data_IF_117030935235
#
_entry.id   IF_117030935235
#
_cell.length_a   1.000
_cell.length_b   1.000
_cell.length_c   1.000
_cell.angle_alpha   90.00
_cell.angle_beta   90.00
_cell.angle_gamma   90.00
#
_symmetry.space_group_name_H-M   'P 1'
#
loop_
_entity.id
_entity.type
_entity.pdbx_description
1 polymer ?
#
# COMPACT_ATOMS: atom_id res chain seq x y z
N UNK A 1 -44.06 17.50 -20.59
CA UNK A 1 -42.87 17.29 -20.85
C UNK A 1 -42.51 17.20 -19.78
N UNK A 2 -42.28 15.85 -18.35
CA UNK A 2 -41.26 15.80 -17.79
C UNK A 2 -39.77 15.63 -17.89
N UNK A 3 -39.46 16.74 -16.89
CA UNK A 3 -37.57 17.10 -17.35
C UNK A 3 -37.17 15.64 -16.96
N UNK A 4 -36.14 15.27 -17.54
CA UNK A 4 -35.19 14.12 -16.92
C UNK A 4 -34.12 14.72 -16.12
N UNK A 5 -34.16 14.21 -15.11
CA UNK A 5 -33.08 14.49 -14.03
C UNK A 5 -32.27 13.79 -13.97
N UNK A 6 -31.17 13.86 -14.07
CA UNK A 6 -29.86 13.28 -13.14
C UNK A 6 -29.53 12.68 -11.60
N UNK A 7 -29.88 11.21 -11.87
CA UNK A 7 -29.66 10.51 -10.51
C UNK A 7 -27.76 11.05 -9.54
N UNK A 8 -28.22 11.32 -8.44
CA UNK A 8 -27.28 12.11 -7.79
C UNK A 8 -26.25 10.88 -7.89
N UNK A 9 -26.33 9.50 -7.49
CA UNK A 9 -25.53 8.85 -6.69
C UNK A 9 -25.18 7.57 -8.10
N UNK A 10 -25.67 7.48 -9.24
CA UNK A 10 -25.40 6.61 -10.20
C UNK A 10 -24.76 7.25 -11.82
N UNK A 11 -25.31 8.49 -11.74
CA UNK A 11 -24.81 9.95 -13.10
C UNK A 11 -23.41 10.20 -12.29
N UNK A 12 -22.31 9.49 -12.94
CA UNK A 12 -21.07 9.73 -12.74
C UNK A 12 -20.26 10.82 -13.66
N UNK A 13 -19.40 11.52 -13.14
CA UNK A 13 -18.74 12.10 -14.01
C UNK A 13 -17.12 11.68 -14.30
N UNK A 14 -16.43 11.83 -15.10
CA UNK A 14 -15.37 10.82 -15.22
C UNK A 14 -14.17 11.63 -15.56
N UNK A 15 -13.19 11.24 -15.53
CA UNK A 15 -11.94 11.76 -15.32
C UNK A 15 -10.78 10.78 -16.37
N UNK A 16 -10.09 11.64 -17.10
CA UNK A 16 -9.02 10.70 -17.80
C UNK A 16 -7.66 11.03 -17.40
N UNK A 17 -6.95 9.83 -17.55
CA UNK A 17 -5.69 9.71 -17.01
C UNK A 17 -4.76 9.38 -17.97
N UNK A 18 -3.79 10.43 -18.75
CA UNK A 18 -2.57 9.35 -19.99
C UNK A 18 -1.43 9.21 -18.89
N UNK A 19 -0.92 8.29 -19.06
CA UNK A 19 0.17 7.38 -18.79
C UNK A 19 0.68 6.31 -19.90
N UNK A 20 1.97 7.27 -20.28
CA UNK A 20 2.94 7.22 -21.16
C UNK A 20 2.10 7.15 -22.10
N UNK A 21 1.85 6.49 -23.54
CA UNK A 21 0.98 5.97 -24.68
C UNK A 21 -0.71 5.97 -24.50
N UNK A 22 -0.57 5.36 -23.46
CA UNK A 22 -2.08 4.99 -22.83
C UNK A 22 -3.66 5.74 -21.75
N UNK A 23 -4.38 5.92 -22.30
CA UNK A 23 -5.36 6.81 -21.50
C UNK A 23 -6.28 5.69 -21.03
N UNK A 24 -6.75 6.22 -19.83
CA UNK A 24 -7.79 5.34 -18.81
C UNK A 24 -8.60 6.50 -18.49
N UNK A 25 -10.08 6.20 -18.62
CA UNK A 25 -10.88 6.91 -18.00
C UNK A 25 -11.80 6.46 -17.21
N UNK A 26 -11.72 7.24 -16.02
CA UNK A 26 -12.28 6.51 -14.87
C UNK A 26 -13.05 7.30 -13.76
N UNK A 27 -14.56 7.30 -12.88
CA UNK A 27 -15.12 7.92 -12.22
C UNK A 27 -14.34 9.13 -11.34
N UNK A 28 -15.02 9.90 -11.24
CA UNK A 28 -14.08 11.22 -10.58
C UNK A 28 -14.11 10.94 -9.43
N UNK A 29 -15.44 10.47 -8.60
CA UNK A 29 -15.53 10.51 -7.02
C UNK A 29 -14.14 9.61 -6.49
N UNK A 30 -13.45 8.88 -6.85
CA UNK A 30 -12.31 8.02 -5.92
C UNK A 30 -10.94 9.15 -6.51
N UNK A 31 -10.56 9.99 -7.19
CA UNK A 31 -9.74 10.33 -7.72
C UNK A 31 -9.98 11.74 -7.90
N UNK A 32 -10.27 12.24 -6.45
CA UNK A 32 -10.29 13.99 -5.96
C UNK A 32 -8.56 14.01 -5.46
N UNK A 33 -8.29 15.06 -7.17
CA UNK A 33 -6.81 15.58 -6.66
C UNK A 33 -6.34 15.94 -5.89
N UNK A 34 -5.03 15.70 -4.94
CA UNK A 34 -4.31 16.68 -4.11
C UNK A 34 -4.22 17.95 -5.29
N UNK A 35 -4.56 19.02 -4.40
CA UNK A 35 -4.24 20.42 -5.07
C UNK A 35 -2.57 20.75 -5.31
N UNK A 36 -2.06 19.69 -5.05
CA UNK A 36 -0.40 20.35 -5.09
C UNK A 36 0.68 19.78 -6.16
N UNK A 37 0.84 18.38 -6.58
CA UNK A 37 1.64 17.69 -7.36
C UNK A 37 1.29 17.04 -8.98
N UNK A 38 -0.20 16.81 -8.62
CA UNK A 38 -0.26 15.94 -9.96
C UNK A 38 -1.64 17.60 -10.81
N UNK A 39 -0.93 17.93 -11.57
CA UNK A 39 -1.27 18.95 -12.58
C UNK A 39 -1.99 18.48 -13.43
N UNK A 40 -3.55 18.90 -13.59
CA UNK A 40 -4.62 18.43 -15.30
C UNK A 40 -3.54 19.35 -16.23
N UNK A 41 -3.09 18.64 -17.37
CA UNK A 41 -3.14 19.22 -18.60
C UNK A 41 -3.60 19.78 -19.85
N UNK A 42 -4.91 19.56 -19.58
CA UNK A 42 -6.41 20.48 -20.15
C UNK A 42 -7.32 19.98 -19.26
N UNK A 43 -7.92 21.13 -18.33
CA UNK A 43 -8.90 21.40 -17.99
C UNK A 43 -9.98 21.67 -19.28
N UNK A 44 -11.38 20.92 -18.88
CA UNK A 44 -12.26 20.96 -19.76
C UNK A 44 -13.18 22.31 -19.18
N UNK A 45 -13.66 23.47 -19.86
CA UNK A 45 -14.66 24.16 -19.50
C UNK A 45 -15.85 23.70 -18.80
N UNK A 46 -16.54 22.17 -19.44
CA UNK A 46 -17.27 21.31 -18.18
C UNK A 46 -16.53 20.17 -17.50
N UNK A 47 -17.44 19.93 -16.68
CA UNK A 47 -16.85 18.73 -15.82
C UNK A 47 -16.65 17.01 -16.67
N UNK A 48 -16.61 17.09 -17.64
CA UNK A 48 -16.88 15.84 -18.46
C UNK A 48 -15.58 15.61 -19.15
N UNK A 49 -14.31 16.40 -19.49
CA UNK A 49 -12.96 16.13 -19.89
C UNK A 49 -11.92 17.04 -19.78
N UNK A 50 -11.23 16.20 -18.07
CA UNK A 50 -10.30 16.62 -17.60
C UNK A 50 -9.26 15.61 -17.69
N UNK A 51 -8.41 16.03 -18.46
CA UNK A 51 -7.30 15.04 -19.08
C UNK A 51 -6.08 15.52 -17.78
N UNK A 52 -5.54 14.33 -17.28
CA UNK A 52 -4.26 14.08 -16.48
C UNK A 52 -3.30 13.76 -17.07
N UNK A 53 -2.23 14.32 -17.56
CA UNK A 53 -0.89 13.60 -17.60
C UNK A 53 -0.50 13.32 -16.36
N UNK A 54 0.16 12.01 -16.36
CA UNK A 54 0.84 11.57 -15.43
C UNK A 54 2.51 11.44 -15.64
N UNK A 55 3.33 11.67 -14.80
CA UNK A 55 4.70 11.59 -14.92
C UNK A 55 5.45 10.34 -15.20
N UNK A 56 6.66 10.68 -15.50
CA UNK A 56 6.90 9.33 -16.22
C UNK A 56 7.92 8.29 -15.25
N UNK A 57 7.84 8.96 -14.08
CA UNK A 57 7.75 8.52 -13.05
C UNK A 57 6.75 6.92 -12.80
N UNK A 58 5.60 7.40 -13.46
CA UNK A 58 4.05 6.38 -13.21
C UNK A 58 3.91 5.56 -14.66
N UNK A 59 4.53 4.54 -14.55
CA UNK A 59 4.38 3.24 -15.56
C UNK A 59 3.16 3.10 -15.82
N UNK A 60 2.52 2.69 -16.63
CA UNK A 60 1.02 2.41 -17.51
C UNK A 60 1.25 0.76 -16.49
N UNK A 61 1.63 0.21 -15.95
CA UNK A 61 1.39 -1.01 -15.82
C UNK A 61 1.01 -0.85 -14.23
N UNK A 62 2.06 0.04 -13.83
CA UNK A 62 1.75 0.34 -11.84
C UNK A 62 0.36 0.70 -11.92
N UNK A 63 -0.33 1.87 -12.60
CA UNK A 63 -1.23 2.36 -12.93
C UNK A 63 -2.65 1.22 -12.68
N UNK A 64 -1.95 0.95 -13.92
CA UNK A 64 -2.80 -0.46 -14.11
C UNK A 64 -2.94 -1.73 -13.10
N UNK A 65 -2.27 -2.03 -11.89
CA UNK A 65 -2.49 -2.37 -10.53
C UNK A 65 -3.32 -1.44 -9.97
N UNK A 66 -2.99 0.02 -9.73
CA UNK A 66 -3.95 0.46 -8.75
C UNK A 66 -5.14 0.81 -9.23
N UNK A 67 -5.72 0.57 -10.20
CA UNK A 67 -6.45 0.77 -10.88
C UNK A 67 -7.46 -1.03 -11.02
N UNK A 68 -7.06 -1.83 -10.73
CA UNK A 68 -7.47 -3.00 -10.34
C UNK A 68 -7.52 -3.03 -8.60
N UNK A 69 -6.95 -2.72 -7.90
CA UNK A 69 -6.96 -2.62 -6.48
C UNK A 69 -8.14 -1.99 -6.23
N UNK A 70 -8.93 -0.61 -7.07
CA UNK A 70 -9.71 0.42 -7.12
C UNK A 70 -11.38 -0.19 -8.06
N UNK A 71 -10.69 -0.77 -8.82
CA UNK A 71 -12.03 -1.39 -9.53
C UNK A 71 -12.14 -2.67 -9.73
N UNK A 72 -12.19 -3.94 -8.72
CA UNK A 72 -11.89 -5.52 -8.94
C UNK A 72 -12.76 -5.44 -10.19
N UNK A 73 -12.22 -6.36 -11.27
CA UNK A 73 -13.06 -7.05 -11.92
C UNK A 73 -14.10 -7.75 -11.20
N UNK A 74 -13.58 -8.33 -10.67
CA UNK A 74 -15.30 -9.63 -9.52
C UNK A 74 -15.12 -9.19 -8.62
N UNK A 75 -16.74 -8.72 -8.26
CA UNK A 75 -17.21 -7.99 -6.78
C UNK A 75 -16.68 -9.01 -5.52
N UNK A 76 -16.61 -10.42 -5.62
CA UNK A 76 -16.67 -11.32 -5.03
C UNK A 76 -15.00 -11.97 -4.56
N UNK A 77 -14.31 -11.53 -5.74
CA UNK A 77 -12.99 -12.51 -5.59
C UNK A 77 -11.63 -11.42 -5.37
N UNK A 78 -10.90 -11.85 -4.23
CA UNK A 78 -9.68 -10.85 -4.35
C UNK A 78 -8.96 -10.61 -5.44
N UNK A 79 -8.20 -9.33 -5.75
CA UNK A 79 -7.27 -9.42 -6.87
C UNK A 79 -6.18 -9.74 -6.72
N UNK A 80 -5.99 -10.68 -7.81
CA UNK A 80 -4.56 -11.90 -7.38
C UNK A 80 -3.27 -10.76 -8.12
N UNK A 81 -3.03 -10.42 -7.01
CA UNK A 81 -1.94 -9.36 -7.36
C UNK A 81 -0.64 -10.02 -6.33
N UNK A 82 0.65 -9.97 -6.91
CA UNK A 82 1.81 -10.37 -6.38
C UNK A 82 2.38 -9.79 -5.30
N UNK A 83 2.80 -9.33 -4.33
CA UNK A 83 3.68 -8.67 -3.23
C UNK A 83 4.05 -7.37 -3.73
N UNK A 84 4.85 -7.47 -4.87
CA UNK A 84 5.43 -6.25 -5.40
C UNK A 84 4.52 -5.44 -6.47
N UNK A 85 3.37 -6.26 -7.06
CA UNK A 85 1.91 -5.27 -7.34
C UNK A 85 1.19 -4.57 -5.97
N UNK A 86 1.18 -5.48 -5.08
CA UNK A 86 0.32 -4.30 -3.98
C UNK A 86 1.26 -3.67 -3.15
N UNK A 87 2.75 -3.29 -3.16
CA UNK A 87 3.66 -2.47 -2.84
C UNK A 87 3.69 -1.38 -3.61
N UNK A 88 3.08 -1.72 -5.16
CA UNK A 88 2.53 -0.81 -5.87
C UNK A 88 1.63 0.21 -5.71
N UNK A 89 0.75 -0.59 -5.76
CA UNK A 89 -0.88 -0.22 -4.96
C UNK A 89 -0.65 0.78 -3.74
N UNK A 90 0.52 0.29 -3.06
CA UNK A 90 0.80 0.93 -1.53
C UNK A 90 1.27 2.09 -1.75
N UNK A 91 2.02 2.17 -2.79
CA UNK A 91 2.66 3.50 -2.99
C UNK A 91 1.75 4.61 -3.77
N UNK A 92 0.97 4.24 -4.82
CA UNK A 92 0.48 5.29 -6.02
C UNK A 92 -0.99 5.42 -5.22
N UNK A 93 -1.46 4.34 -4.00
CA UNK A 93 -2.94 4.95 -3.24
C UNK A 93 -2.08 6.01 -2.40
N UNK A 94 -0.88 6.09 -1.69
CA UNK A 94 -0.41 7.19 -1.28
C UNK A 94 -0.17 8.76 -1.92
N UNK A 95 0.24 8.38 -2.79
CA UNK A 95 0.15 9.69 -4.05
C UNK A 95 -1.07 10.35 -4.43
N UNK A 96 -1.59 9.03 -4.43
CA UNK A 96 -3.37 9.68 -4.84
C UNK A 96 -4.37 9.90 -3.61
N UNK A 97 -3.91 9.62 -2.55
CA UNK A 97 -4.83 10.05 -1.48
C UNK A 97 -5.97 8.97 -1.33
N UNK A 98 -6.03 7.99 -1.74
CA UNK A 98 -6.66 7.04 -1.84
C UNK A 98 -6.95 5.63 -0.27
N UNK A 99 -7.15 6.84 0.48
CA UNK A 99 -6.71 6.02 2.03
C UNK A 99 -7.54 4.76 2.38
N UNK A 100 -8.50 4.15 1.92
CA UNK A 100 -9.41 2.94 1.66
C UNK A 100 -8.58 1.91 1.16
N UNK A 101 -7.60 2.30 -0.22
CA UNK A 101 -7.14 1.72 -0.96
C UNK A 101 -5.70 1.37 -0.39
N UNK A 102 -4.77 1.84 0.05
CA UNK A 102 -3.89 1.91 1.27
C UNK A 102 -3.90 1.38 1.95
N UNK A 103 -5.02 1.21 2.93
CA UNK A 103 -5.54 0.74 4.18
C UNK A 103 -5.98 -1.27 3.80
N UNK A 104 -6.30 -1.14 1.79
CA UNK A 104 -6.55 -2.69 1.29
C UNK A 104 -5.16 -3.10 0.99
N UNK A 105 -4.35 -2.13 0.45
CA UNK A 105 -2.87 -2.45 0.44
C UNK A 105 -1.84 -3.04 0.81
N UNK A 106 -1.94 -2.60 2.57
CA UNK A 106 -1.20 -2.41 3.69
C UNK A 106 -2.00 -4.24 3.89
N UNK A 107 -3.23 -4.07 4.04
CA UNK A 107 -4.07 -5.66 4.73
C UNK A 107 -3.53 -6.72 4.00
N UNK A 108 -3.00 -6.81 2.53
CA UNK A 108 -3.31 -8.02 2.09
C UNK A 108 -1.58 -8.16 1.94
N UNK A 109 -0.70 -7.62 1.81
CA UNK A 109 1.05 -7.08 1.99
C UNK A 109 1.07 -7.59 3.60
N UNK A 110 0.27 -7.41 3.96
CA UNK A 110 0.47 -8.43 5.53
C UNK A 110 0.34 -9.85 5.95
N UNK A 111 -0.67 -10.63 5.06
CA UNK A 111 -1.18 -11.34 5.20
C UNK A 111 -0.05 -12.03 3.96
N UNK A 112 0.39 -11.74 3.30
CA UNK A 112 1.53 -12.04 2.14
C UNK A 112 3.00 -12.65 2.81
N UNK A 113 3.34 -10.97 3.18
CA UNK A 113 4.71 -11.01 4.17
C UNK A 113 4.85 -11.40 5.59
N UNK A 114 3.60 -11.77 6.46
CA UNK A 114 4.21 -11.92 7.29
C UNK A 114 4.01 -13.69 7.88
N UNK A 115 3.65 -14.19 6.73
CA UNK A 115 3.77 -15.92 6.79
C UNK A 115 5.45 -15.99 5.36
N UNK A 116 6.03 -14.90 5.42
CA UNK A 116 7.13 -15.17 4.22
C UNK A 116 7.99 -14.78 5.02
N UNK A 117 9.08 -13.66 4.19
CA UNK A 117 10.13 -12.91 4.78
C UNK A 117 9.76 -11.64 5.21
N UNK A 118 10.12 -11.76 6.74
CA UNK A 118 9.66 -11.02 7.90
C UNK A 118 10.90 -9.28 8.14
N UNK A 119 11.54 -9.66 7.53
CA UNK A 119 12.65 -9.05 6.54
C UNK A 119 12.17 -8.00 5.71
N UNK A 120 11.63 -8.61 4.59
CA UNK A 120 10.95 -7.69 3.71
C UNK A 120 9.82 -6.89 4.18
N UNK A 121 8.83 -7.45 5.39
CA UNK A 121 7.97 -6.88 6.13
C UNK A 121 8.36 -6.02 6.62
N UNK A 122 9.20 -5.77 7.88
CA UNK A 122 9.69 -4.73 7.93
C UNK A 122 9.97 -3.65 7.49
N UNK A 123 11.06 -3.77 6.43
CA UNK A 123 11.21 -2.91 5.39
C UNK A 123 10.31 -2.23 4.77
N UNK A 124 8.84 -2.66 4.10
CA UNK A 124 8.06 -2.31 3.99
C UNK A 124 6.78 -1.67 4.57
N UNK A 125 6.78 -1.89 6.10
CA UNK A 125 6.39 -0.96 7.00
C UNK A 125 7.24 -0.06 7.19
N UNK A 126 8.32 0.53 7.39
CA UNK A 126 9.49 1.65 7.55
C UNK A 126 9.24 2.30 5.87
N UNK A 127 9.41 1.81 5.37
CA UNK A 127 9.08 2.58 3.54
C UNK A 127 7.58 3.25 3.68
N UNK A 128 6.56 2.79 4.68
CA UNK A 128 5.67 3.08 4.15
C UNK A 128 4.68 3.78 5.16
N UNK A 129 5.33 3.84 6.37
CA UNK A 129 5.13 4.15 7.82
C UNK A 129 3.73 3.55 8.41
N UNK A 130 4.17 2.20 7.93
CA UNK A 130 3.45 1.25 8.77
C UNK A 130 3.70 0.73 10.16
N UNK A 131 3.45 1.27 11.63
CA UNK A 131 4.38 1.61 12.44
C UNK A 131 3.84 0.50 13.26
N UNK A 132 2.10 0.06 13.26
CA UNK A 132 1.15 -0.99 13.53
C UNK A 132 1.79 -2.76 13.29
N UNK A 133 3.02 -2.41 12.32
CA UNK A 133 3.69 -3.59 12.14
C UNK A 133 4.34 -4.33 12.74
N UNK A 134 5.42 -3.24 12.87
CA UNK A 134 6.97 -3.14 13.56
C UNK A 134 6.64 -3.75 15.10
N UNK A 135 5.54 -3.79 15.99
CA UNK A 135 5.63 -5.00 17.35
C UNK A 135 5.12 -6.01 16.56
N UNK A 136 4.11 -6.30 15.95
CA UNK A 136 3.61 -8.07 15.60
C UNK A 136 4.98 -8.50 14.92
N UNK A 137 5.77 -8.05 14.12
CA UNK A 137 6.93 -8.80 13.15
C UNK A 137 8.19 -8.89 14.01
N UNK A 138 8.32 -7.94 15.12
CA UNK A 138 9.43 -8.10 16.05
C UNK A 138 9.17 -9.04 16.96
N UNK A 139 7.43 -9.41 17.59
CA UNK A 139 7.57 -10.67 18.22
C UNK A 139 7.30 -11.79 17.40
N UNK A 140 6.96 -11.79 16.14
CA UNK A 140 7.47 -13.31 15.28
C UNK A 140 8.33 -13.20 15.46
N UNK A 141 9.78 -12.49 14.74
CA UNK A 141 10.89 -13.00 14.97
C UNK A 141 11.34 -13.46 16.06
N UNK A 142 10.85 -13.14 17.55
CA UNK A 142 11.85 -13.43 18.75
C UNK A 142 11.07 -14.71 18.75
N UNK A 143 9.94 -14.79 18.57
CA UNK A 143 8.98 -16.76 18.62
C UNK A 143 9.45 -17.22 17.76
N UNK A 144 10.19 -17.10 16.85
CA UNK A 144 10.79 -17.94 15.96
C UNK A 144 12.64 -18.57 16.27
N UNK A 145 12.57 -17.36 16.99
CA UNK A 145 14.27 -17.87 17.64
C UNK A 145 15.46 -17.83 16.45
N UNK A 146 15.01 -16.61 15.87
CA UNK A 146 15.98 -16.19 14.62
C UNK A 146 16.62 -15.08 14.89
N UNK A 147 18.39 -15.21 15.00
CA UNK A 147 18.69 -14.12 15.21
C UNK A 147 18.85 -13.21 13.49
N UNK A 148 18.94 -12.37 13.39
CA UNK A 148 19.15 -11.67 11.94
C UNK A 148 20.90 -11.42 11.80
N UNK A 149 20.89 -11.93 10.26
CA UNK A 149 22.00 -11.80 10.24
C UNK A 149 22.81 -10.30 9.58
N UNK A 150 24.13 -9.92 9.25
CA UNK A 150 24.60 -8.25 9.70
C UNK A 150 24.05 -7.68 8.23
N UNK A 151 23.81 -8.49 7.21
CA UNK A 151 23.40 -7.98 5.78
C UNK A 151 21.69 -7.94 6.34
N UNK A 152 20.91 -8.21 7.20
CA UNK A 152 19.55 -8.09 7.40
C UNK A 152 19.55 -7.06 8.23
N UNK A 153 20.54 -6.94 9.39
CA UNK A 153 20.75 -6.06 10.54
C UNK A 153 21.13 -4.52 9.57
N UNK A 154 21.64 -5.05 8.71
CA UNK A 154 21.67 -3.11 8.08
C UNK A 154 20.70 -2.86 6.89
N UNK A 155 20.06 -3.87 6.50
CA UNK A 155 18.74 -3.12 5.60
C UNK A 155 17.55 -2.85 6.80
N UNK A 156 17.67 -3.13 7.81
CA UNK A 156 16.32 -2.89 8.72
C UNK A 156 17.05 -1.66 9.28
N UNK A 157 17.99 -1.63 9.54
CA UNK A 157 18.72 -0.27 9.98
C UNK A 157 18.44 -0.76 11.78
N UNK A 158 20.13 0.25 12.05
CA UNK A 158 20.06 -0.32 14.29
C UNK A 158 18.96 0.40 14.53
N UNK A 159 18.07 0.91 14.40
CA UNK A 159 16.84 0.91 15.18
C UNK A 159 15.79 0.22 15.24
N UNK A 160 15.45 -0.84 14.62
CA UNK A 160 15.06 -1.86 14.55
C UNK A 160 15.64 -2.91 14.88
N UNK A 161 16.65 -2.97 14.37
CA UNK A 161 17.69 -4.24 14.40
C UNK A 161 17.94 -4.14 16.67
N UNK A 162 18.39 -2.72 16.95
CA UNK A 162 18.84 -2.70 18.25
C UNK A 162 16.74 -3.28 19.17
N UNK A 163 16.10 -3.01 18.42
CA UNK A 163 14.58 -3.40 18.76
C UNK A 163 14.56 -5.09 19.29
N UNK A 164 14.92 -5.52 17.54
CA UNK A 164 14.92 -7.09 17.91
C UNK A 164 16.08 -8.06 19.03
N UNK A 165 17.25 -7.12 19.06
CA UNK A 165 18.49 -7.67 19.82
C UNK A 165 17.91 -7.72 21.36
N UNK A 166 17.31 -6.74 21.68
CA UNK A 166 16.84 -5.85 22.95
C UNK A 166 15.58 -7.10 23.74
N UNK A 167 14.22 -7.57 22.28
CA UNK A 167 13.31 -8.28 22.85
C UNK A 167 13.98 -9.93 23.15
N UNK A 168 14.68 -10.51 22.23
CA UNK A 168 15.28 -11.63 22.06
C UNK A 168 16.40 -11.96 23.19
N UNK A 169 17.11 -10.83 24.18
CA UNK A 169 17.57 -10.96 25.20
C UNK A 169 16.50 -11.07 26.42
N UNK A 170 15.55 -10.55 26.05
CA UNK A 170 14.02 -10.76 27.37
C UNK A 170 13.88 -11.64 27.40
N UNK A 171 13.68 -12.28 26.08
CA UNK A 171 12.82 -13.47 26.13
C UNK A 171 13.51 -14.65 26.30
N UNK A 172 14.91 -14.66 26.36
CA UNK A 172 16.16 -15.51 26.52
C UNK A 172 16.29 -15.40 28.08
N UNK A 173 16.29 -14.47 28.98
CA UNK A 173 16.65 -14.25 30.32
C UNK A 173 15.06 -14.07 31.23
N UNK A 174 13.68 -14.30 30.48
CA UNK A 174 13.00 -14.68 31.18
C UNK A 174 12.83 -16.48 31.31
N UNK A 175 13.31 -16.88 29.67
CA UNK A 175 13.35 -18.54 29.78
C UNK A 175 14.49 -18.75 31.15
N UNK A 176 15.43 -18.55 31.24
CA UNK A 176 16.64 -18.77 32.31
C UNK A 176 16.08 -19.07 33.46
N UNK A 177 14.90 -17.82 33.94
CA UNK A 177 14.39 -17.49 34.91
C UNK A 177 13.62 -18.06 35.23
N UNK A 178 12.61 -18.94 34.20
CA UNK A 178 11.61 -20.46 34.40
C UNK A 178 12.44 -21.51 34.54
N UNK A 179 13.71 -22.06 33.80
CA UNK A 179 14.34 -23.37 34.52
C UNK A 179 15.11 -23.08 35.68
N UNK A 180 15.38 -22.15 36.01
CA UNK A 180 16.08 -22.33 37.56
C UNK A 180 15.28 -22.33 38.36
N UNK A 181 14.08 -22.20 38.62
CA UNK A 181 13.34 -21.74 39.73
C UNK A 181 12.56 -23.52 39.43
N UNK A 182 12.82 -24.41 38.49
CA UNK A 182 12.01 -25.87 38.57
C UNK A 182 13.31 -26.87 39.33
#
# INVERSE_FOLDING_TARGET
>A
MTETQRDPNFYFSFRTFQVEDTLFRVPRHLFLMPKADIKPVRQGTDNEDDLVELGEEIKKDDFLQLLRAVYPRHYNEPEDLSSHQWQTVLRLSKLFQLDEVRQKAARNLKNIFFDGDLVEALLCAKENKLEDWIEPLVDKIVSQERELSDEESERVGTKIAMKIARAQGAAEAKKKRRVGNR
#
